data_IF_097349610073
#
_entry.id   IF_097349610073
#
_cell.length_a   1.000
_cell.length_b   1.000
_cell.length_c   1.000
_cell.angle_alpha   90.00
_cell.angle_beta   90.00
_cell.angle_gamma   90.00
#
_symmetry.space_group_name_H-M   'P 1'
#
loop_
_entity.id
_entity.type
_entity.pdbx_description
1 polymer ?
#
# COMPACT_ATOMS: atom_id res chain seq x y z
N UNK A 1 20.01 -11.45 35.03
CA UNK A 1 19.01 -10.70 34.64
C UNK A 1 19.68 -9.87 33.21
N UNK A 2 19.57 -10.19 31.62
CA UNK A 2 19.77 -9.32 30.82
C UNK A 2 18.60 -8.41 30.79
N UNK A 3 18.89 -7.50 30.34
CA UNK A 3 18.00 -5.83 29.79
C UNK A 3 18.48 -5.68 28.47
N UNK A 4 17.09 -5.50 27.63
CA UNK A 4 17.42 -5.24 26.43
C UNK A 4 16.15 -4.04 26.01
N UNK A 5 16.88 -3.17 25.15
CA UNK A 5 15.91 -1.81 24.35
C UNK A 5 15.11 -2.30 23.53
N UNK A 6 13.47 -2.02 23.57
CA UNK A 6 12.73 -2.48 22.71
C UNK A 6 12.18 -1.42 21.63
N UNK A 7 12.23 -0.54 20.69
CA UNK A 7 11.11 0.02 20.48
C UNK A 7 9.84 -0.80 19.54
N UNK A 8 8.66 -1.03 20.23
CA UNK A 8 7.27 -1.17 19.96
C UNK A 8 7.20 -0.54 18.52
N UNK A 9 6.69 -0.70 17.28
CA UNK A 9 6.33 -0.65 16.26
C UNK A 9 4.97 -1.28 16.09
N UNK A 10 4.44 0.01 15.88
CA UNK A 10 2.67 -0.68 14.39
C UNK A 10 2.78 0.36 13.32
N UNK A 11 3.07 -0.56 12.27
CA UNK A 11 2.84 -0.12 11.06
C UNK A 11 1.52 -0.47 10.22
N UNK A 12 1.08 0.82 9.71
CA UNK A 12 -0.23 0.81 9.17
C UNK A 12 0.22 1.27 7.73
N UNK A 13 -0.77 0.01 6.81
CA UNK A 13 -0.52 0.27 5.71
C UNK A 13 -1.82 0.45 5.08
N UNK A 14 -1.75 1.31 4.37
CA UNK A 14 -2.73 2.21 3.74
C UNK A 14 -3.33 1.48 2.21
N UNK A 15 -4.08 1.55 1.87
CA UNK A 15 -4.56 0.77 0.25
C UNK A 15 -5.65 1.87 -0.33
N UNK A 16 -5.05 2.39 -1.31
CA UNK A 16 -6.46 3.29 -2.16
C UNK A 16 -6.92 2.18 -3.24
N UNK A 17 -8.03 2.84 -2.70
CA UNK A 17 -9.35 1.65 -3.91
C UNK A 17 -10.19 2.67 -4.91
N UNK A 18 -10.38 2.41 -5.96
CA UNK A 18 -11.35 2.82 -6.80
C UNK A 18 -11.81 1.68 -7.56
N UNK A 19 -13.79 1.68 -7.92
CA UNK A 19 -14.08 1.22 -8.82
C UNK A 19 -14.62 1.46 -10.12
N UNK A 20 -14.39 0.44 -11.12
CA UNK A 20 -14.40 0.65 -12.40
C UNK A 20 -15.18 -0.29 -13.25
N UNK A 21 -16.02 0.04 -13.82
CA UNK A 21 -16.95 -0.84 -14.73
C UNK A 21 -16.02 -0.62 -16.03
N UNK A 22 -15.27 -1.55 -16.35
CA UNK A 22 -14.85 -2.12 -17.56
C UNK A 22 -15.20 -2.53 -18.52
N UNK A 23 -15.21 -2.21 -19.92
CA UNK A 23 -15.86 -2.78 -20.68
C UNK A 23 -14.50 -3.88 -21.85
N UNK A 24 -14.62 -5.23 -21.10
CA UNK A 24 -13.80 -5.60 -22.30
C UNK A 24 -13.95 -7.33 -22.43
N UNK A 25 -13.29 -8.28 -23.19
CA UNK A 25 -13.32 -9.30 -23.91
C UNK A 25 -13.14 -9.98 -22.85
N UNK A 26 -12.24 -10.09 -21.87
CA UNK A 26 -12.10 -10.95 -20.43
C UNK A 26 -11.31 -10.49 -19.49
N UNK A 27 -11.41 -10.68 -18.70
CA UNK A 27 -11.11 -9.84 -16.87
C UNK A 27 -9.49 -9.65 -17.14
N UNK A 28 -8.45 -10.20 -17.79
CA UNK A 28 -7.29 -10.07 -17.80
C UNK A 28 -7.11 -8.72 -19.00
N UNK A 29 -8.04 -8.61 -20.02
CA UNK A 29 -7.96 -7.56 -20.98
C UNK A 29 -8.62 -6.40 -19.86
N UNK A 30 -9.62 -6.64 -18.93
CA UNK A 30 -10.31 -5.47 -18.30
C UNK A 30 -9.11 -4.94 -17.18
N UNK A 31 -8.31 -5.91 -16.19
CA UNK A 31 -7.59 -5.53 -15.59
C UNK A 31 -6.50 -4.66 -16.12
N UNK A 32 -5.61 -5.14 -17.66
CA UNK A 32 -4.53 -4.51 -18.11
C UNK A 32 -5.35 -3.18 -18.56
N UNK A 33 -6.90 -3.04 -19.14
CA UNK A 33 -6.91 -1.48 -19.51
C UNK A 33 -7.00 -0.10 -18.51
N UNK A 34 -7.36 -1.02 -16.93
CA UNK A 34 -7.37 -0.57 -15.31
C UNK A 34 -5.73 -0.04 -14.92
N UNK A 35 -4.47 -0.86 -14.62
CA UNK A 35 -3.87 -0.64 -15.03
C UNK A 35 -2.83 0.18 -15.85
N UNK A 36 -2.82 0.15 -16.99
CA UNK A 36 -2.94 1.09 -18.07
C UNK A 36 -3.00 2.66 -17.43
N UNK A 37 -4.52 2.79 -17.20
CA UNK A 37 -4.74 4.22 -17.42
C UNK A 37 -4.44 4.77 -15.54
N UNK A 38 -4.20 3.95 -14.86
CA UNK A 38 -4.04 3.97 -13.15
C UNK A 38 -2.11 4.37 -13.50
N UNK A 39 -1.07 3.44 -14.78
CA UNK A 39 -0.24 4.14 -14.36
C UNK A 39 0.13 5.13 -15.42
N UNK A 40 -0.65 5.46 -15.95
CA UNK A 40 -0.77 6.94 -16.83
C UNK A 40 -0.96 8.20 -15.71
N UNK A 41 -1.79 7.93 -15.09
CA UNK A 41 -2.15 8.96 -13.78
C UNK A 41 -0.98 8.93 -12.67
N UNK A 42 -0.44 8.09 -12.43
CA UNK A 42 0.73 8.22 -11.37
C UNK A 42 2.63 9.04 -12.36
N UNK A 43 2.37 8.90 -13.58
CA UNK A 43 2.88 9.18 -14.55
C UNK A 43 3.35 10.93 -14.59
N UNK A 44 2.24 11.42 -14.03
CA UNK A 44 1.27 12.80 -13.62
C UNK A 44 0.91 13.19 -12.29
N UNK A 45 2.02 12.48 -11.48
CA UNK A 45 1.54 13.02 -10.01
C UNK A 45 -0.12 13.15 -9.65
N UNK A 46 -0.72 12.04 -10.35
CA UNK A 46 -2.18 12.27 -9.76
C UNK A 46 -2.65 11.11 -9.71
N UNK A 47 -3.74 10.63 -8.56
CA UNK A 47 -4.36 9.87 -8.11
C UNK A 47 -5.87 9.80 -9.09
N UNK A 48 -6.18 10.84 -10.08
CA UNK A 48 -6.94 10.44 -10.77
C UNK A 48 -7.29 9.93 -11.61
N UNK A 49 -7.66 8.53 -11.79
CA UNK A 49 -7.28 7.46 -13.25
C UNK A 49 -8.55 8.00 -13.66
N UNK A 50 -8.38 8.06 -15.49
CA UNK A 50 -9.81 8.34 -16.30
C UNK A 50 -9.33 7.05 -17.08
N UNK A 51 -10.63 6.44 -17.49
CA UNK A 51 -10.45 4.97 -18.57
C UNK A 51 -10.80 6.13 -19.93
N UNK A 52 -10.27 4.93 -20.80
CA UNK A 52 -10.69 5.34 -22.31
C UNK A 52 -11.98 5.79 -22.85
N UNK A 53 -13.06 5.10 -22.13
CA UNK A 53 -14.46 5.72 -22.44
C UNK A 53 -15.08 7.01 -21.60
N UNK A 54 -14.24 7.98 -21.00
CA UNK A 54 -14.43 8.72 -20.20
C UNK A 54 -14.89 8.42 -19.37
N UNK A 55 -14.82 7.14 -17.82
CA UNK A 55 -15.41 6.94 -16.63
C UNK A 55 -14.12 7.62 -16.36
N UNK A 56 -14.37 7.77 -14.67
CA UNK A 56 -13.09 8.30 -14.20
C UNK A 56 -13.09 8.10 -12.50
N UNK A 57 -12.23 8.08 -12.21
CA UNK A 57 -12.40 8.41 -10.34
C UNK A 57 -10.93 8.67 -9.76
N UNK A 58 -11.25 9.38 -8.56
CA UNK A 58 -10.41 9.77 -7.80
C UNK A 58 -9.98 8.10 -6.76
N UNK A 59 -9.41 8.08 -6.94
CA UNK A 59 -8.54 6.48 -6.39
C UNK A 59 -8.31 7.16 -4.89
N UNK A 60 -8.99 7.19 -3.84
CA UNK A 60 -8.62 7.91 -2.33
C UNK A 60 -7.90 6.80 -1.60
N UNK A 61 -7.39 6.95 -0.45
CA UNK A 61 -6.96 6.17 0.71
C UNK A 61 -7.91 5.24 1.22
N UNK A 62 -8.45 4.21 1.42
CA UNK A 62 -9.83 3.78 1.48
C UNK A 62 -9.20 2.46 2.23
N UNK A 63 -8.93 2.92 3.48
CA UNK A 63 -8.43 2.44 4.66
C UNK A 63 -7.12 1.68 4.53
N UNK A 64 -7.20 1.46 6.19
CA UNK A 64 -5.62 0.81 6.42
C UNK A 64 -6.23 -0.34 6.36
N UNK A 65 -5.42 -0.81 5.41
CA UNK A 65 -6.00 -2.61 4.65
C UNK A 65 -5.13 -3.77 5.60
N UNK A 66 -4.05 -3.31 5.74
CA UNK A 66 -3.14 -4.52 7.24
C UNK A 66 -2.47 -3.35 8.27
N UNK A 67 -2.30 -3.93 9.18
CA UNK A 67 -1.58 -3.60 10.56
C UNK A 67 -0.71 -4.40 10.96
N UNK A 68 0.54 -4.33 10.79
CA UNK A 68 1.81 -5.24 11.24
C UNK A 68 2.27 -4.69 12.78
N UNK A 69 2.66 -5.64 13.72
CA UNK A 69 3.08 -4.97 15.28
C UNK A 69 4.61 -5.86 14.56
N UNK A 70 5.10 -4.80 15.02
CA UNK A 70 6.87 -5.62 15.67
C UNK A 70 7.89 -4.66 16.60
N UNK A 71 8.75 -5.60 16.99
CA UNK A 71 9.60 -4.77 18.03
C UNK A 71 10.87 -5.03 17.18
N UNK A 72 11.38 -3.39 17.34
CA UNK A 72 12.88 -3.31 16.99
C UNK A 72 14.10 -3.44 18.30
N UNK A 73 14.78 -4.17 17.88
CA UNK A 73 15.71 -4.29 18.89
C UNK A 73 16.63 -2.95 18.48
N UNK A 74 17.41 -2.69 20.13
CA UNK A 74 17.78 -1.42 19.66
C UNK A 74 19.51 -1.74 20.37
N UNK A 75 20.01 -1.02 19.86
CA UNK A 75 21.53 -0.98 20.37
C UNK A 75 21.72 -0.07 21.72
N UNK A 76 22.77 0.01 22.47
CA UNK A 76 22.76 1.26 23.65
C UNK A 76 22.95 2.12 23.52
N UNK A 77 23.12 3.03 22.45
CA UNK A 77 23.20 4.30 21.72
C UNK A 77 21.39 4.86 20.79
N UNK A 78 20.95 3.55 21.10
CA UNK A 78 19.42 3.98 20.16
C UNK A 78 19.03 3.23 18.81
N UNK A 79 20.18 3.20 18.23
CA UNK A 79 20.24 2.46 16.77
C UNK A 79 19.75 1.01 16.71
N UNK A 80 18.79 0.86 15.40
CA UNK A 80 18.36 -0.51 15.00
C UNK A 80 19.10 -1.80 14.66
N UNK A 81 19.18 -2.64 14.94
CA UNK A 81 19.73 -3.94 14.83
C UNK A 81 18.92 -4.62 14.18
N UNK A 82 17.66 -5.16 14.85
CA UNK A 82 17.18 -6.03 13.81
C UNK A 82 15.87 -6.31 14.24
N UNK A 83 14.54 -6.71 13.47
CA UNK A 83 13.03 -6.70 13.46
C UNK A 83 12.94 -7.88 14.13
N UNK A 84 12.05 -8.02 15.16
CA UNK A 84 11.60 -8.81 15.70
C UNK A 84 9.96 -9.40 15.84
N UNK A 85 9.54 -9.90 14.55
CA UNK A 85 8.35 -10.46 14.34
C UNK A 85 7.51 -11.54 15.26
N UNK A 86 6.49 -11.14 16.07
CA UNK A 86 6.02 -11.92 16.82
C UNK A 86 5.15 -13.13 16.31
N UNK A 87 4.94 -12.93 14.89
CA UNK A 87 3.78 -13.77 14.56
C UNK A 87 4.66 -14.53 13.27
N UNK A 88 6.16 -14.24 13.14
CA UNK A 88 6.68 -14.78 12.29
C UNK A 88 7.12 -16.48 12.43
#
# INVERSE_FOLDING_TARGET
MTLYRLRLVEELIEGDTGEFIVEAKTPGDAASVLLTAHAEAREKDSNHVVLPDGQSQHIEPDNIIRTRLFCMLLDDDGNELYEIDPEA
#
